data_IF_170225970713
#
_entry.id   IF_170225970713
#
_cell.length_a   1.000
_cell.length_b   1.000
_cell.length_c   1.000
_cell.angle_alpha   90.00
_cell.angle_beta   90.00
_cell.angle_gamma   90.00
#
_symmetry.space_group_name_H-M   'P 1'
#
loop_
_entity.id
_entity.type
_entity.pdbx_description
1 polymer ?
#
# COMPACT_ATOMS: atom_id res chain seq x y z
N UNK A 1 -20.06 -4.21 -7.13
CA UNK A 1 -19.33 -5.28 -6.94
C UNK A 1 -18.43 -5.00 -6.34
N UNK A 2 -17.73 -5.07 -4.94
CA UNK A 2 -16.25 -4.79 -4.85
C UNK A 2 -15.37 -5.51 -4.75
N UNK A 3 -13.79 -5.11 -5.31
CA UNK A 3 -12.98 -5.76 -6.00
C UNK A 3 -11.64 -5.94 -5.00
N UNK A 4 -10.97 -6.50 -4.59
CA UNK A 4 -9.89 -6.63 -3.74
C UNK A 4 -8.34 -6.63 -4.88
N UNK A 5 -7.61 -5.93 -4.81
CA UNK A 5 -6.27 -5.96 -5.78
C UNK A 5 -4.80 -6.54 -4.82
N UNK A 6 -4.55 -6.95 -5.20
CA UNK A 6 -3.04 -7.36 -4.29
C UNK A 6 -1.88 -7.29 -5.30
N UNK A 7 -1.11 -6.27 -4.20
CA UNK A 7 0.22 -5.93 -5.08
C UNK A 7 1.60 -7.11 -4.30
N UNK A 8 1.84 -8.49 -4.86
CA UNK A 8 2.66 -9.24 -4.23
C UNK A 8 4.15 -9.50 -4.58
N UNK A 9 4.79 -10.07 -4.55
CA UNK A 9 6.24 -10.26 -4.31
C UNK A 9 7.59 -9.92 -3.22
N UNK A 10 9.04 -10.48 -3.60
CA UNK A 10 10.07 -9.81 -2.57
C UNK A 10 10.06 -9.02 -2.44
N UNK A 11 11.07 -8.47 -1.46
CA UNK A 11 11.16 -6.90 -0.99
C UNK A 11 12.28 -6.72 -2.31
N UNK A 12 12.19 -5.40 -2.89
CA UNK A 12 12.54 -4.24 -3.80
C UNK A 12 11.99 -5.26 -5.19
N UNK A 13 11.47 -6.05 -5.46
CA UNK A 13 10.75 -6.43 -6.52
C UNK A 13 9.52 -5.88 -7.50
N UNK A 14 9.27 -4.37 -6.96
CA UNK A 14 8.95 -2.96 -7.71
C UNK A 14 7.18 -2.87 -7.51
N UNK A 15 6.92 -4.01 -6.35
CA UNK A 15 6.08 -3.46 -6.17
C UNK A 15 4.87 -2.50 -5.83
N UNK A 16 5.58 -1.48 -4.73
CA UNK A 16 5.52 0.12 -4.61
C UNK A 16 4.97 0.91 -5.89
N UNK A 17 6.48 0.85 -6.92
CA UNK A 17 7.08 1.42 -7.76
C UNK A 17 5.69 1.01 -9.16
N UNK A 18 5.25 0.12 -9.45
CA UNK A 18 3.82 -0.35 -10.13
C UNK A 18 2.75 0.06 -9.62
N UNK A 19 2.59 0.37 -8.38
CA UNK A 19 1.25 1.11 -7.60
C UNK A 19 1.32 2.10 -8.09
N UNK A 20 2.25 3.09 -7.77
CA UNK A 20 2.32 4.56 -7.96
C UNK A 20 2.26 4.92 -9.36
N UNK A 21 2.72 4.10 -10.36
CA UNK A 21 2.39 4.30 -11.78
C UNK A 21 1.17 3.93 -12.43
N UNK A 22 0.09 3.15 -11.47
CA UNK A 22 -1.23 3.03 -11.55
C UNK A 22 -1.90 3.76 -11.07
N UNK A 23 -1.70 4.22 -10.01
CA UNK A 23 -2.93 4.98 -9.04
C UNK A 23 -3.26 6.19 -9.97
N UNK A 24 -2.28 6.85 -10.63
CA UNK A 24 -2.40 8.72 -11.52
C UNK A 24 -3.15 7.99 -12.80
N UNK A 25 -3.63 6.72 -13.06
CA UNK A 25 -3.84 6.37 -14.58
C UNK A 25 -5.45 5.26 -14.59
N UNK A 26 -6.02 4.56 -13.43
CA UNK A 26 -6.45 3.69 -12.74
C UNK A 26 -7.55 3.89 -11.17
N UNK A 27 -8.64 4.01 -10.92
CA UNK A 27 -9.55 3.82 -10.12
C UNK A 27 -8.79 2.74 -9.83
N UNK A 28 -8.13 2.77 -8.31
CA UNK A 28 -7.59 1.20 -7.81
C UNK A 28 -8.57 1.19 -6.32
N UNK A 29 -9.33 2.23 -6.02
CA UNK A 29 -9.43 1.93 -4.40
C UNK A 29 -8.67 2.55 -3.74
N UNK A 30 -9.43 1.82 -2.36
CA UNK A 30 -8.55 2.08 -1.05
C UNK A 30 -7.20 1.51 -1.20
N UNK A 31 -6.33 2.13 -1.24
CA UNK A 31 -4.82 1.54 -0.58
C UNK A 31 -4.73 1.76 0.69
N UNK A 32 -3.50 0.31 0.83
CA UNK A 32 -3.59 -0.03 2.17
C UNK A 32 -2.01 -0.89 2.31
N UNK A 33 -0.63 -0.36 3.11
CA UNK A 33 0.32 -0.82 3.21
C UNK A 33 0.69 -1.19 4.38
N UNK A 34 0.81 -2.50 4.38
CA UNK A 34 1.13 -3.09 6.15
C UNK A 34 2.14 -2.21 6.45
N UNK A 35 3.49 -2.21 5.51
CA UNK A 35 4.69 -1.09 6.30
C UNK A 35 4.44 0.29 6.45
N UNK A 36 3.64 0.92 5.79
CA UNK A 36 3.52 2.36 5.73
C UNK A 36 2.36 2.34 6.89
N UNK A 37 1.58 1.48 6.95
CA UNK A 37 0.71 1.58 8.39
C UNK A 37 1.50 1.26 9.83
N UNK A 38 2.25 0.55 9.72
CA UNK A 38 3.02 0.42 11.06
C UNK A 38 4.32 1.39 11.27
N UNK A 39 4.95 2.13 10.29
CA UNK A 39 5.62 3.53 10.27
C UNK A 39 4.47 4.21 10.58
N UNK A 40 3.78 4.58 10.07
CA UNK A 40 2.54 5.35 10.70
C UNK A 40 2.40 5.27 12.62
N UNK A 41 2.09 4.19 12.80
CA UNK A 41 1.75 4.00 14.14
C UNK A 41 2.97 4.42 14.99
N UNK A 42 4.24 3.41 14.38
CA UNK A 42 5.08 3.69 15.65
C UNK A 42 5.58 5.38 15.32
N UNK A 43 5.22 6.30 14.20
CA UNK A 43 5.84 7.83 13.96
C UNK A 43 4.53 8.71 15.26
N UNK A 44 2.83 8.04 15.50
CA UNK A 44 2.17 8.85 15.61
C UNK A 44 1.98 8.60 16.83
N UNK A 45 2.83 7.59 17.40
CA UNK A 45 2.81 6.66 19.03
C UNK A 45 0.85 6.59 20.00
N UNK A 46 1.00 6.52 19.17
CA UNK A 46 -0.72 5.35 20.05
C UNK A 46 -0.78 4.04 20.26
N UNK A 47 0.37 3.50 20.62
CA UNK A 47 0.44 1.97 21.48
C UNK A 47 1.43 1.99 22.19
N UNK A 48 0.78 2.47 23.53
CA UNK A 48 0.78 2.40 24.87
C UNK A 48 -0.24 2.06 24.97
#
# INVERSE_FOLDING_TARGET
MHRLRIFAGPNGSGKSTLYEQLEGRFNLGHYLNPDELHQTINKTLMLD
#
